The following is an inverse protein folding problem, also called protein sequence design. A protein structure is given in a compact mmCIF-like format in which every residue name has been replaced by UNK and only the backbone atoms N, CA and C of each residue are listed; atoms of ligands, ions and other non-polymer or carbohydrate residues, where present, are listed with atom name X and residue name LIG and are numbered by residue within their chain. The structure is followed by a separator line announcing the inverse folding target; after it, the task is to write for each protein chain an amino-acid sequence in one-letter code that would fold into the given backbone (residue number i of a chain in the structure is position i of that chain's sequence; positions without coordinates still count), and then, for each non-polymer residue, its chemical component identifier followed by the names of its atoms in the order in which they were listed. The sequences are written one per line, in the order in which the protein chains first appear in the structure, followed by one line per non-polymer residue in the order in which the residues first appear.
data_IF_714607351396
#
_entry.id   IF_714607351396
#
_cell.length_a   1.000
_cell.length_b   1.000
_cell.length_c   1.000
_cell.angle_alpha   90.00
_cell.angle_beta   90.00
_cell.angle_gamma   90.00
#
_symmetry.space_group_name_H-M   'P 1'
#
loop_
_entity.id
_entity.type
_entity.pdbx_description
1 polymer ?
#
# COMPACT_ATOMS: atom_id res chain seq x y z
N UNK A 1 -0.22 -30.98 18.69
CA UNK A 1 0.18 -30.63 17.63
C UNK A 1 -1.31 -31.18 16.78
N UNK A 2 -2.41 -30.16 17.66
CA UNK A 2 -3.46 -30.44 17.36
C UNK A 2 -4.52 -29.54 16.38
N UNK A 3 -4.37 -28.21 16.86
CA UNK A 3 -4.48 -26.81 15.76
C UNK A 3 -3.85 -26.89 14.45
N UNK A 4 -3.05 -27.31 14.35
CA UNK A 4 -2.29 -27.14 12.85
C UNK A 4 -2.66 -28.40 11.85
N UNK A 5 -3.32 -29.46 12.93
CA UNK A 5 -3.89 -30.94 12.43
C UNK A 5 -5.14 -30.13 11.46
N UNK A 6 -6.01 -29.32 12.17
CA UNK A 6 -7.16 -28.88 12.18
C UNK A 6 -7.05 -27.79 10.79
N UNK A 7 -6.54 -27.02 10.95
CA UNK A 7 -6.06 -26.08 10.19
C UNK A 7 -6.05 -26.38 8.40
N UNK A 8 -5.08 -27.58 8.73
CA UNK A 8 -4.82 -28.43 7.53
C UNK A 8 -5.94 -29.08 6.76
N UNK A 9 -6.74 -29.64 7.72
CA UNK A 9 -7.69 -30.88 8.10
C UNK A 9 -8.53 -29.81 6.89
N UNK A 10 -8.85 -28.25 7.13
CA UNK A 10 -9.62 -27.28 7.29
C UNK A 10 -9.18 -27.01 5.46
N UNK A 11 -8.12 -26.52 5.42
CA UNK A 11 -7.34 -26.29 4.04
C UNK A 11 -8.06 -27.24 3.13
N UNK A 12 -7.17 -28.26 3.30
CA UNK A 12 -7.06 -29.30 2.57
C UNK A 12 -8.96 -30.27 1.85
N UNK A 13 -10.22 -29.43 2.73
CA UNK A 13 -10.99 -29.88 2.92
C UNK A 13 -12.11 -28.70 2.01
N UNK A 14 -11.32 -27.50 2.03
CA UNK A 14 -11.74 -26.55 0.97
C UNK A 14 -13.28 -26.22 2.31
N UNK A 15 -12.83 -26.48 3.84
CA UNK A 15 -13.98 -26.39 4.87
C UNK A 15 -14.21 -24.49 4.88
N UNK A 16 -15.10 -23.70 4.86
CA UNK A 16 -14.82 -22.22 4.83
C UNK A 16 -15.48 -22.04 6.71
N UNK A 17 -14.72 -22.49 7.48
CA UNK A 17 -14.52 -22.16 9.00
C UNK A 17 -13.51 -21.89 9.06
N UNK A 18 -13.34 -20.27 9.87
CA UNK A 18 -12.33 -19.49 10.47
C UNK A 18 -11.76 -20.63 11.51
N UNK A 19 -10.63 -20.94 11.84
CA UNK A 19 -10.37 -21.66 12.83
C UNK A 19 -9.17 -19.83 13.89
N UNK A 20 -9.53 -20.13 14.92
CA UNK A 20 -8.43 -19.00 15.88
C UNK A 20 -7.41 -19.78 16.45
N UNK A 21 -6.11 -19.47 16.06
CA UNK A 21 -4.91 -20.03 16.62
C UNK A 21 -4.44 -18.78 17.26
N UNK A 22 -4.18 -19.54 18.77
CA UNK A 22 -3.53 -18.43 19.29
C UNK A 22 -2.27 -18.64 20.00
N UNK A 23 -1.49 -18.51 18.62
CA UNK A 23 -0.06 -18.29 18.33
C UNK A 23 0.08 -16.75 18.31
N UNK A 24 1.24 -16.25 18.87
CA UNK A 24 1.25 -15.09 18.76
C UNK A 24 1.51 -14.43 17.56
N UNK A 25 2.63 -15.15 16.41
CA UNK A 25 3.04 -15.04 14.97
C UNK A 25 1.82 -15.40 14.22
N UNK A 26 1.17 -16.52 14.49
CA UNK A 26 -0.14 -16.38 13.97
C UNK A 26 -1.23 -15.51 14.02
N UNK A 27 -1.41 -14.82 15.04
CA UNK A 27 -2.16 -13.99 15.17
C UNK A 27 -1.68 -12.39 14.88
N UNK A 28 -0.78 -11.68 14.95
CA UNK A 28 0.17 -10.69 14.03
C UNK A 28 0.08 -10.96 12.80
N UNK A 29 0.42 -12.15 11.89
CA UNK A 29 0.45 -12.33 10.58
C UNK A 29 -0.67 -12.49 9.85
N UNK A 30 -1.82 -13.56 10.60
CA UNK A 30 -2.52 -14.21 9.44
C UNK A 30 -3.67 -13.04 9.78
N UNK A 31 -4.06 -13.16 11.60
CA UNK A 31 -5.22 -12.57 11.88
C UNK A 31 -5.79 -11.15 11.30
N UNK A 32 -4.46 -10.68 11.70
CA UNK A 32 -4.86 -9.30 11.19
C UNK A 32 -4.96 -9.22 9.85
N UNK A 33 -4.21 -9.69 8.72
CA UNK A 33 -4.13 -9.52 7.45
C UNK A 33 -6.03 -9.66 6.98
N UNK A 34 -6.36 -11.39 7.47
CA UNK A 34 -7.85 -11.54 7.00
C UNK A 34 -8.86 -10.59 7.68
N UNK A 35 -8.58 -10.02 9.10
CA UNK A 35 -9.30 -8.59 9.30
C UNK A 35 -9.25 -7.75 8.16
N UNK A 36 -7.93 -7.38 7.99
CA UNK A 36 -7.99 -5.98 7.16
C UNK A 36 -8.95 -6.32 5.79
N UNK A 37 -8.22 -7.94 4.87
CA UNK A 37 -9.34 -7.91 3.94
C UNK A 37 -10.34 -8.23 3.76
N UNK A 38 -11.12 -8.13 4.77
CA UNK A 38 -12.69 -8.59 4.88
C UNK A 38 -13.05 -7.11 5.05
N UNK A 39 -12.25 -6.47 5.69
CA UNK A 39 -12.88 -4.70 5.52
C UNK A 39 -12.57 -3.76 4.53
N UNK A 40 -11.19 -4.40 3.49
CA UNK A 40 -10.88 -3.31 2.66
C UNK A 40 -12.18 -3.11 1.68
N UNK A 41 -12.84 -4.09 1.33
CA UNK A 41 -14.27 -3.77 -0.06
C UNK A 41 -14.75 -2.63 0.53
N UNK A 42 -15.29 -2.19 1.78
CA UNK A 42 -15.86 -1.39 2.47
C UNK A 42 -15.29 0.06 1.72
N UNK A 43 -13.70 0.12 2.43
CA UNK A 43 -13.22 1.85 2.33
C UNK A 43 -11.80 1.66 0.99
N UNK A 44 -12.03 0.52 0.27
CA UNK A 44 -10.66 0.56 -1.33
C UNK A 44 -11.14 1.29 -1.96
N UNK A 45 -10.46 2.31 -2.91
CA UNK A 45 -11.32 3.15 -3.92
C UNK A 45 -10.54 1.82 -4.90
N UNK A 46 -11.48 2.13 -6.71
CA UNK A 46 -10.39 1.72 -7.68
C UNK A 46 -9.06 1.44 -7.98
N UNK A 47 -8.58 3.12 -7.62
CA UNK A 47 -7.49 3.19 -7.79
C UNK A 47 -6.01 3.18 -7.02
N UNK A 48 -6.76 2.56 -6.32
CA UNK A 48 -5.75 1.53 -4.65
C UNK A 48 -5.74 0.43 -5.04
N UNK A 49 -4.47 -0.51 -4.21
CA UNK A 49 -4.34 -1.62 -4.33
C UNK A 49 -4.07 -2.21 -2.93
N UNK A 50 -4.10 -3.28 -2.63
CA UNK A 50 -3.59 -4.35 -1.29
C UNK A 50 -1.84 -4.82 -1.34
N UNK A 51 -1.01 -4.46 -0.24
CA UNK A 51 -0.44 -4.57 0.23
C UNK A 51 -0.47 -6.41 0.29
N UNK A 52 0.50 -6.96 0.26
CA UNK A 52 0.99 -8.45 0.87
C UNK A 52 -0.16 -9.05 2.12
N UNK A 53 0.26 -7.65 3.05
CA UNK A 53 0.01 -7.60 4.31
C UNK A 53 -1.66 -7.32 4.30
N UNK A 54 -2.54 -7.05 3.38
CA UNK A 54 -3.50 -6.54 3.63
C UNK A 54 -3.81 -5.29 4.25
N UNK A 55 -3.17 -3.93 3.86
CA UNK A 55 -3.08 -2.72 4.02
C UNK A 55 -3.57 -2.02 2.76
N UNK A 56 -4.07 -1.37 2.72
CA UNK A 56 -4.41 -0.72 1.41
C UNK A 56 -3.24 0.53 1.02
N UNK A 57 -3.13 0.49 -0.05
CA UNK A 57 -1.91 1.14 -0.45
C UNK A 57 -2.56 1.92 -1.57
N UNK A 58 -2.40 3.54 -1.03
CA UNK A 58 -2.70 4.79 -2.31
C UNK A 58 -1.31 4.95 -2.73
N UNK A 59 -1.17 5.59 -4.56
CA UNK A 59 -0.34 6.09 -4.64
C UNK A 59 -0.86 7.00 -5.66
N UNK A 60 0.04 8.54 -4.81
CA UNK A 60 -0.22 9.54 -5.45
C UNK A 60 0.89 10.61 -5.95
N UNK A 61 0.56 12.29 -6.65
CA UNK A 61 1.25 12.99 -7.08
C UNK A 61 0.92 14.25 -6.97
N UNK A 62 1.79 15.00 -6.17
CA UNK A 62 1.49 16.17 -5.88
C UNK A 62 2.32 17.03 -6.63
N UNK A 63 1.61 18.16 -7.50
CA UNK A 63 2.13 19.53 -8.18
C UNK A 63 1.41 20.24 -8.68
N UNK A 64 1.79 21.09 -9.74
CA UNK A 64 1.38 22.51 -10.36
C UNK A 64 -0.06 21.64 -10.94
N UNK A 65 -1.13 22.33 -11.11
CA UNK A 65 -2.31 21.74 -12.02
C UNK A 65 -1.86 21.62 -13.48
N UNK A 66 -0.57 22.83 -14.03
CA UNK A 66 -0.72 22.34 -15.72
C UNK A 66 0.32 21.35 -15.63
N UNK A 67 1.02 20.45 -14.51
CA UNK A 67 1.63 19.46 -14.41
C UNK A 67 0.61 17.77 -14.60
N UNK A 68 -0.07 18.35 -13.79
CA UNK A 68 -1.10 16.86 -12.91
C UNK A 68 -1.93 16.88 -14.41
N UNK A 69 -2.48 17.91 -15.35
CA UNK A 69 -3.36 18.12 -16.54
C UNK A 69 -2.41 17.25 -17.87
N UNK A 70 -1.18 17.16 -17.86
CA UNK A 70 -0.26 16.93 -18.35
C UNK A 70 -0.61 14.87 -18.28
N UNK A 71 -0.15 14.80 -17.13
CA UNK A 71 -0.15 13.25 -16.83
C UNK A 71 -1.70 12.66 -17.15
N UNK A 72 -2.93 13.41 -16.69
CA UNK A 72 -4.35 13.19 -17.38
C UNK A 72 -4.19 13.22 -18.73
N UNK A 73 -4.21 14.29 -19.60
CA UNK A 73 -3.69 13.73 -20.78
C UNK A 73 -2.93 12.72 -21.45
N UNK A 74 -2.04 11.83 -20.77
CA UNK A 74 -1.39 10.55 -21.29
C UNK A 74 -2.35 9.41 -20.65
N UNK A 75 -3.09 9.40 -19.56
CA UNK A 75 -4.26 8.36 -19.02
C UNK A 75 -5.24 8.55 -20.15
N UNK A 76 -5.98 9.33 -20.50
CA UNK A 76 -7.19 9.93 -21.19
C UNK A 76 -6.40 9.22 -22.62
N UNK A 77 -5.23 9.55 -22.95
CA UNK A 77 -4.79 8.94 -23.97
C UNK A 77 -4.74 7.19 -24.33
N UNK A 78 -4.52 6.64 -23.19
CA UNK A 78 -3.79 5.18 -23.21
C UNK A 78 -4.79 4.25 -23.23
N UNK A 79 -5.82 4.56 -23.11
CA UNK A 79 -7.52 3.74 -22.86
C UNK A 79 -7.56 2.97 -21.72
N UNK A 80 -7.07 3.72 -20.59
CA UNK A 80 -7.08 3.09 -19.41
C UNK A 80 -8.77 3.42 -18.77
N UNK A 81 -8.98 2.53 -17.82
CA UNK A 81 -10.30 2.83 -17.22
C UNK A 81 -10.65 4.11 -16.24
N UNK A 82 -10.97 5.62 -16.31
CA UNK A 82 -11.55 6.23 -15.62
C UNK A 82 -11.49 6.43 -14.19
N UNK A 83 -11.89 4.86 -13.88
CA UNK A 83 -12.26 4.95 -12.30
C UNK A 83 -10.49 4.08 -11.45
N UNK A 84 -9.89 4.35 -12.63
CA UNK A 84 -7.90 3.94 -12.15
C UNK A 84 -7.23 5.14 -11.28
N UNK A 85 -7.51 6.41 -11.42
CA UNK A 85 -7.18 7.99 -11.30
C UNK A 85 -8.30 8.79 -10.64
N UNK A 86 -8.02 9.36 -10.09
CA UNK A 86 -8.54 10.65 -9.51
C UNK A 86 -7.85 11.77 -9.25
N UNK A 87 -8.34 12.78 -9.47
CA UNK A 87 -7.69 13.85 -9.48
C UNK A 87 -8.51 14.87 -8.14
N UNK A 88 -7.98 15.16 -7.41
CA UNK A 88 -8.03 15.95 -6.45
C UNK A 88 -7.64 17.55 -6.62
N UNK A 89 -8.58 18.58 -6.79
CA UNK A 89 -8.11 20.11 -6.80
C UNK A 89 -7.91 20.75 -6.02
N UNK A 90 -8.38 20.21 -4.64
CA UNK A 90 -8.12 21.64 -3.27
C UNK A 90 -6.78 21.07 -2.62
N UNK A 91 -5.99 20.18 -2.81
CA UNK A 91 -4.88 19.74 -2.49
C UNK A 91 -3.41 19.72 -3.43
N UNK A 92 -4.05 19.68 -4.94
CA UNK A 92 -3.34 19.06 -6.37
C UNK A 92 -2.79 17.79 -6.38
N UNK A 93 -3.62 16.74 -5.94
CA UNK A 93 -2.88 15.91 -5.89
C UNK A 93 -3.84 14.55 -6.93
N UNK A 94 -2.82 13.97 -7.88
CA UNK A 94 -3.50 13.16 -8.73
C UNK A 94 -3.14 11.74 -7.98
N UNK A 95 -4.04 10.91 -7.69
CA UNK A 95 -4.43 9.47 -6.98
C UNK A 95 -4.18 8.53 -8.61
N UNK A 96 -3.40 7.28 -8.35
CA UNK A 96 -3.45 6.31 -9.39
C UNK A 96 -3.53 5.31 -8.98
N UNK A 97 -3.98 3.73 -9.52
CA UNK A 97 -3.46 2.90 -9.43
C UNK A 97 -2.28 2.29 -10.26
N UNK A 98 -1.50 1.81 -9.32
CA UNK A 98 -0.44 0.94 -9.70
C UNK A 98 0.32 0.57 -11.23
N UNK A 99 -0.81 0.29 -11.44
CA UNK A 99 -0.74 0.01 -13.14
C UNK A 99 -0.66 1.08 -14.42
N UNK A 100 -0.92 2.26 -13.65
CA UNK A 100 -0.47 3.64 -14.48
C UNK A 100 1.46 4.14 -14.56
N UNK A 101 1.35 3.49 -13.41
CA UNK A 101 3.01 3.92 -13.16
C UNK A 101 3.97 4.22 -14.25
N UNK A 102 3.83 2.93 -14.74
CA UNK A 102 4.83 3.28 -16.12
C UNK A 102 4.28 4.37 -17.63
N UNK A 103 3.09 4.58 -17.26
CA UNK A 103 2.44 5.81 -17.64
C UNK A 103 3.11 7.50 -17.89
N UNK A 104 3.81 7.33 -16.53
CA UNK A 104 4.34 8.56 -15.60
C UNK A 104 5.99 8.88 -15.89
N UNK A 105 6.21 10.01 -15.92
CA UNK A 105 7.55 10.77 -16.58
C UNK A 105 7.75 10.99 -14.76
N UNK A 106 8.87 10.34 -14.04
CA UNK A 106 8.91 10.54 -12.54
C UNK A 106 10.33 11.43 -12.63
N UNK A 107 10.90 11.43 -13.89
CA UNK A 107 12.09 12.67 -13.68
C UNK A 107 11.56 13.93 -13.20
N UNK A 108 10.58 14.38 -13.19
CA UNK A 108 9.74 15.67 -12.82
C UNK A 108 8.95 15.61 -11.47
N UNK A 109 8.40 14.47 -11.05
CA UNK A 109 7.25 14.29 -9.88
C UNK A 109 7.94 13.64 -9.14
N UNK A 110 8.22 13.73 -7.46
CA UNK A 110 7.71 13.29 -6.81
C UNK A 110 6.67 11.92 -6.46
N UNK A 111 6.56 10.74 -6.18
CA UNK A 111 6.28 9.58 -5.65
C UNK A 111 5.67 9.24 -4.18
N UNK A 112 4.32 10.09 -3.77
CA UNK A 112 3.96 10.24 -2.81
C UNK A 112 3.11 8.46 -2.45
N UNK A 113 3.61 7.87 -1.51
CA UNK A 113 2.82 6.34 -0.86
C UNK A 113 2.05 6.53 0.37
N UNK A 114 0.95 6.01 0.69
CA UNK A 114 0.25 6.07 1.59
C UNK A 114 -0.19 4.59 2.11
N UNK A 115 -0.01 4.31 3.11
CA UNK A 115 -0.79 2.99 3.81
C UNK A 115 -1.89 3.31 4.63
N UNK A 116 -2.62 3.00 4.63
CA UNK A 116 -4.19 2.69 5.41
C UNK A 116 -4.40 1.06 5.84
N UNK A 117 -4.38 1.10 6.81
CA UNK A 117 -5.34 -0.13 7.53
C UNK A 117 -7.08 0.62 7.69
N UNK A 118 -8.20 -0.29 7.88
CA UNK A 118 -9.51 -0.34 8.06
C UNK A 118 -9.55 -0.62 10.28
N UNK A 119 -10.80 0.37 10.66
CA UNK A 119 -10.66 0.08 11.57
C UNK A 119 -12.07 -0.20 11.82
N UNK A 120 -12.44 -0.95 12.80
CA UNK A 120 -13.92 -0.96 13.03
C UNK A 120 -14.27 -0.30 13.92
N UNK A 121 -15.12 0.53 14.25
CA UNK A 121 -15.40 1.75 15.28
C UNK A 121 -17.29 2.18 15.15
N UNK A 122 -17.45 2.56 16.56
CA UNK A 122 -18.60 2.41 16.90
C UNK A 122 -19.03 3.76 17.16
N UNK A 123 -17.44 4.98 17.30
CA UNK A 123 -18.12 5.96 17.49
C UNK A 123 -17.12 6.94 16.16
N UNK A 124 -17.92 7.88 15.37
CA UNK A 124 -16.90 8.53 14.25
C UNK A 124 -15.61 9.01 15.02
N UNK A 125 -15.08 9.06 13.86
CA UNK A 125 -13.63 10.03 14.50
C UNK A 125 -14.11 11.30 13.56
N UNK A 126 -12.97 12.72 14.06
CA UNK A 126 -13.28 14.17 13.57
C UNK A 126 -13.44 14.40 11.96
N UNK A 127 -13.23 13.11 11.18
CA UNK A 127 -13.43 13.28 9.39
C UNK A 127 -14.21 12.04 8.73
N UNK A 128 -15.00 12.85 8.75
CA UNK A 128 -16.34 12.22 7.53
C UNK A 128 -15.15 11.15 6.83
N UNK A 129 -14.46 12.12 5.51
CA UNK A 129 -14.51 11.14 4.25
C UNK A 129 -13.44 9.88 4.65
N UNK A 130 -13.16 9.69 6.20
CA UNK A 130 -12.47 8.30 6.19
C UNK A 130 -13.50 7.55 6.89
N UNK A 131 -14.70 7.52 6.37
CA UNK A 131 -15.85 6.78 7.50
C UNK A 131 -16.81 6.21 6.54
N UNK A 132 -16.73 5.22 6.48
CA UNK A 132 -17.92 4.13 6.34
C UNK A 132 -18.89 3.55 7.16
N UNK A 133 -20.43 3.68 7.14
CA UNK A 133 -21.47 3.33 7.55
C UNK A 133 -22.07 2.25 7.59
N UNK A 134 -21.78 1.07 8.25
CA UNK A 134 -22.26 -0.50 7.92
C UNK A 134 -23.62 -0.39 8.80
N UNK A 135 -24.95 -0.43 8.13
CA UNK A 135 -26.67 -1.02 9.29
C UNK A 135 -26.10 -2.26 9.14
N UNK A 136 -26.60 -2.60 10.79
CA UNK A 136 -26.78 -3.86 10.78
C UNK A 136 -27.99 -4.05 10.78
N UNK A 137 -28.80 -3.18 11.67
CA UNK A 137 -29.99 -2.52 11.88
C UNK A 137 -30.89 -1.70 12.27
N UNK A 138 -31.77 -1.32 12.58
CA UNK A 138 -32.43 -0.12 12.46
C UNK A 138 -32.20 0.55 13.78
N UNK A 139 -31.35 -0.04 14.87
CA UNK A 139 -30.65 0.66 15.97
C UNK A 139 -29.44 0.65 15.83
N UNK A 140 -28.89 -0.06 15.11
CA UNK A 140 -27.31 -0.04 15.39
C UNK A 140 -26.38 -0.20 13.79
N UNK A 141 -25.65 0.17 13.62
CA UNK A 141 -24.75 0.93 13.00
C UNK A 141 -23.31 0.60 13.68
N UNK A 142 -22.02 0.08 12.08
CA UNK A 142 -20.90 -0.27 12.99
C UNK A 142 -19.81 0.89 11.58
N UNK A 143 -19.07 1.70 12.34
CA UNK A 143 -18.28 2.73 11.24
C UNK A 143 -17.12 1.61 11.13
N UNK A 144 -16.94 1.83 9.49
CA UNK A 144 -15.50 1.44 9.18
C UNK A 144 -14.81 2.76 8.82
N UNK A 145 -13.76 3.30 9.56
CA UNK A 145 -12.77 4.03 9.70
C UNK A 145 -11.66 3.96 9.02
N UNK A 146 -11.00 4.57 8.04
CA UNK A 146 -9.75 4.69 7.05
C UNK A 146 -8.73 5.16 8.17
N UNK A 147 -7.59 4.09 8.64
CA UNK A 147 -6.94 5.03 9.19
C UNK A 147 -5.20 5.11 8.81
N UNK A 148 -4.83 6.43 8.45
CA UNK A 148 -3.41 6.31 7.95
C UNK A 148 -2.34 5.90 8.56
N UNK A 149 -1.57 5.06 8.53
CA UNK A 149 -0.46 4.51 9.21
C UNK A 149 1.09 5.07 8.89
N UNK A 150 1.12 5.30 7.96
CA UNK A 150 2.54 5.63 7.38
C UNK A 150 2.22 6.38 5.45
N UNK A 151 2.67 7.42 5.60
CA UNK A 151 3.06 8.09 4.07
C UNK A 151 4.47 8.84 3.97
N UNK A 152 5.17 8.28 2.75
CA UNK A 152 6.12 8.95 2.62
C UNK A 152 6.51 9.33 1.33
N UNK A 153 6.79 9.86 0.91
CA UNK A 153 7.70 10.88 -0.69
C UNK A 153 8.99 10.17 -1.08
N UNK A 154 8.93 9.98 -2.24
CA UNK A 154 10.10 9.34 -2.70
C UNK A 154 10.30 10.87 -4.25
N UNK A 155 11.64 10.69 -3.88
CA UNK A 155 12.15 12.09 -5.01
C UNK A 155 12.83 11.21 -6.59
N UNK A 156 13.76 10.57 -5.70
CA UNK A 156 14.55 10.00 -6.77
C UNK A 156 13.62 9.06 -8.04
N UNK A 157 14.00 9.63 -9.07
CA UNK A 157 13.32 8.57 -10.40
C UNK A 157 13.78 6.85 -10.13
N UNK A 158 15.11 6.80 -9.74
CA UNK A 158 15.83 5.47 -9.50
C UNK A 158 14.97 4.79 -8.28
N UNK A 159 14.86 5.63 -7.02
CA UNK A 159 14.17 4.63 -5.94
C UNK A 159 12.90 4.52 -6.47
N UNK A 160 12.07 5.29 -7.15
CA UNK A 160 10.69 4.89 -7.25
C UNK A 160 10.86 3.61 -8.65
N UNK A 161 11.29 3.90 -9.20
CA UNK A 161 11.44 2.68 -10.18
C UNK A 161 12.19 1.11 -9.43
N UNK A 162 13.03 1.46 -8.38
CA UNK A 162 12.86 0.32 -7.24
C UNK A 162 11.87 -0.26 -6.44
N UNK A 163 11.34 0.75 -6.42
CA UNK A 163 9.81 0.44 -5.37
C UNK A 163 9.05 -0.17 -6.74
N UNK A 164 8.79 0.12 -7.57
CA UNK A 164 8.42 -0.65 -8.54
C UNK A 164 8.75 -2.06 -8.87
N UNK A 165 9.49 -2.07 -9.07
CA UNK A 165 10.24 -3.25 -9.37
C UNK A 165 10.08 -4.25 -7.89
N UNK A 166 10.24 -3.68 -7.05
CA UNK A 166 10.51 -4.67 -5.60
C UNK A 166 8.84 -4.83 -5.66
N UNK A 167 8.47 -3.90 -5.11
CA UNK A 167 6.44 -4.40 -4.68
C UNK A 167 5.64 -4.52 -5.42
N UNK A 168 5.58 -3.96 -6.41
CA UNK A 168 4.61 -4.34 -7.66
C UNK A 168 4.58 -5.02 -8.55
N UNK A 169 6.39 -5.38 -9.10
CA UNK A 169 6.64 -7.07 -10.18
C UNK A 169 7.12 -7.55 -9.23
N UNK A 170 7.30 -7.62 -7.77
CA UNK A 170 8.05 -8.37 -6.80
C UNK A 170 9.19 -8.87 -7.46
N UNK A 171 9.93 -8.45 -8.28
CA UNK A 171 11.28 -8.68 -8.42
C UNK A 171 12.31 -9.29 -7.36
N UNK A 172 13.36 -10.27 -7.50
CA UNK A 172 14.37 -10.16 -6.91
C UNK A 172 15.06 -8.75 -6.13
N UNK A 173 15.35 -8.79 -4.70
CA UNK A 173 15.67 -7.89 -4.06
C UNK A 173 17.26 -7.45 -4.38
N UNK A 174 18.26 -8.52 -4.64
CA UNK A 174 19.45 -7.97 -4.99
C UNK A 174 19.62 -8.02 -6.16
N UNK A 175 19.18 -8.33 -6.48
CA UNK A 175 19.04 -7.81 -8.36
C UNK A 175 18.62 -5.95 -8.32
N UNK A 176 16.96 -5.99 -7.74
CA UNK A 176 16.74 -4.58 -7.56
C UNK A 176 17.92 -3.72 -7.16
N UNK A 177 18.32 -4.11 -6.06
CA UNK A 177 19.83 -2.72 -5.46
C UNK A 177 20.45 -3.26 -6.07
N UNK A 178 21.00 -4.24 -6.91
CA UNK A 178 22.20 -3.85 -7.77
C UNK A 178 21.91 -2.67 -8.77
N UNK A 179 21.07 -2.57 -8.84
CA UNK A 179 20.47 -1.77 -10.63
C UNK A 179 20.34 -0.75 -9.52
N UNK A 180 19.55 -0.28 -9.08
CA UNK A 180 19.77 0.94 -8.00
C UNK A 180 20.77 1.47 -8.01
N UNK A 181 21.86 0.81 -7.22
CA UNK A 181 22.83 1.74 -7.23
C UNK A 181 24.14 1.80 -7.89
N UNK A 182 23.73 1.34 -9.22
CA UNK A 182 24.21 1.05 -10.71
C UNK A 182 23.99 2.55 -11.29
N UNK A 183 22.72 2.95 -11.41
CA UNK A 183 21.90 3.77 -11.88
C UNK A 183 21.62 4.97 -11.29
N UNK A 184 21.63 5.01 -10.07
CA UNK A 184 21.79 6.36 -9.01
C UNK A 184 23.24 7.29 -9.55
N UNK A 185 22.89 8.64 -9.75
CA UNK A 185 24.06 9.40 -10.01
C UNK A 185 24.78 10.03 -9.16
N UNK A 186 25.81 10.01 -9.11
CA UNK A 186 26.67 10.40 -7.85
C UNK A 186 27.53 11.66 -8.26
N UNK A 187 27.20 12.98 -8.06
CA UNK A 187 28.12 14.03 -8.56
C UNK A 187 28.56 14.43 -7.38
N UNK A 188 28.44 14.14 -6.14
CA UNK A 188 28.76 14.90 -4.80
C UNK A 188 28.32 13.62 -3.80
N UNK A 189 29.12 14.06 -2.68
CA UNK A 189 29.44 13.37 -1.19
C UNK A 189 27.88 13.33 -0.92
N UNK A 190 27.26 14.42 -1.32
CA UNK A 190 25.43 14.17 -0.10
C UNK A 190 25.02 13.37 -1.11
N UNK A 191 25.10 13.54 -2.32
CA UNK A 191 24.32 12.56 -2.97
C UNK A 191 24.33 10.88 -2.77
N UNK A 192 25.87 10.59 -1.79
CA UNK A 192 25.63 9.14 -1.47
C UNK A 192 25.12 9.12 -0.32
N UNK A 193 24.84 9.72 0.71
CA UNK A 193 23.74 10.06 2.01
C UNK A 193 22.71 9.70 1.06
N UNK A 194 22.06 10.61 0.59
CA UNK A 194 20.45 10.79 -0.05
C UNK A 194 20.41 9.35 -0.56
N UNK A 195 21.39 8.68 -1.39
CA UNK A 195 21.17 7.32 -2.25
C UNK A 195 20.94 6.42 -0.87
N UNK A 196 22.09 6.48 0.15
CA UNK A 196 21.80 5.75 1.29
C UNK A 196 20.43 5.58 1.98
N UNK A 197 19.64 6.96 1.82
CA UNK A 197 18.17 7.06 2.93
C UNK A 197 17.99 6.73 2.01
N UNK A 198 17.62 6.90 0.80
CA UNK A 198 16.18 6.04 -0.20
C UNK A 198 16.55 4.99 -0.14
N UNK A 199 17.48 4.55 -0.09
CA UNK A 199 17.32 2.42 0.05
C UNK A 199 17.28 2.36 1.41
N UNK A 200 17.44 2.92 2.14
CA UNK A 200 16.92 2.48 3.39
C UNK A 200 15.28 2.85 4.01
N UNK A 201 14.70 4.08 3.50
CA UNK A 201 13.50 4.25 3.13
C UNK A 201 12.99 2.98 2.29
N UNK A 202 13.30 2.62 1.09
CA UNK A 202 12.85 1.23 0.74
C UNK A 202 13.28 -0.21 1.35
N UNK A 203 13.86 -0.03 2.35
CA UNK A 203 13.92 -1.04 3.22
C UNK A 203 12.87 -1.34 4.17
N UNK A 204 12.40 -0.08 4.57
CA UNK A 204 11.68 0.48 5.51
C UNK A 204 10.17 0.14 4.93
N UNK A 205 9.98 0.35 3.87
CA UNK A 205 8.45 0.06 3.14
C UNK A 205 8.05 -1.44 2.78
N UNK A 206 9.48 -2.36 3.28
CA UNK A 206 8.55 -3.81 3.77
C UNK A 206 8.12 -4.28 4.75
N UNK A 207 7.84 -3.30 6.02
CA UNK A 207 7.45 -3.77 7.02
C UNK A 207 5.70 -3.03 6.76
N UNK A 208 5.31 -2.86 5.86
CA UNK A 208 4.18 -2.68 5.12
C UNK A 208 3.36 -3.23 3.79
N UNK A 209 4.36 -3.86 3.19
CA UNK A 209 4.47 -4.42 1.78
C UNK A 209 4.45 -6.46 1.83
N UNK A 210 5.62 -6.69 2.86
CA UNK A 210 5.55 -7.86 3.29
C UNK A 210 4.69 -8.95 4.57
N UNK A 211 4.47 -9.95 4.59
CA UNK A 211 4.24 -10.44 5.69
C UNK A 211 5.21 -10.92 5.92
N UNK A 212 5.81 -10.25 7.12
CA UNK A 212 7.60 -10.69 8.27
C UNK A 212 7.01 -12.24 7.95
N UNK A 213 8.53 -12.68 8.22
CA UNK A 213 8.80 -14.40 7.79
C UNK A 213 9.50 -14.55 9.62
N UNK A 214 10.03 -15.33 9.65
CA UNK A 214 11.08 -15.87 11.05
C UNK A 214 9.90 -16.07 12.07
N UNK A 215 10.64 -16.28 13.72
CA UNK A 215 10.62 -15.67 15.12
C UNK A 215 9.93 -14.20 15.08
N UNK A 216 8.91 -13.55 15.05
CA UNK A 216 8.45 -12.72 15.77
C UNK A 216 9.83 -12.50 16.41
N UNK A 217 10.37 -11.39 16.37
CA UNK A 217 11.19 -10.71 17.86
C UNK A 217 10.37 -10.24 18.79
N UNK A 218 9.88 -10.93 19.48
CA UNK A 218 8.76 -11.08 21.34
C UNK A 218 9.72 -9.84 21.66
N UNK A 219 9.10 -8.92 21.61
CA UNK A 219 9.31 -7.02 22.45
C UNK A 219 8.06 -7.66 23.26
#
# INVERSE_FOLDING_TARGET
MTALRLIKYVLDNNIGLSINYCSPIYKHRFQKKGYRERLQSYIKESYEDLTEYGFIRRLSIQDIPVNIENIIKVFNGSKCSDSLWFFNENNNKLFFHHSLLKNIDFRKHGLIINYFTPLLTTVGGDEDENIKKVVLNAQRNILIERKLLHEITIKSPVAIKSFQELFIEKMNERDVFKRFYRDYSLETKADINEMMNEKDNLCYLKTWEYIGSGLYEIY
#
